data_IF_578115444170
#
_entry.id   IF_578115444170
#
_cell.length_a   1.000
_cell.length_b   1.000
_cell.length_c   1.000
_cell.angle_alpha   90.00
_cell.angle_beta   90.00
_cell.angle_gamma   90.00
#
_symmetry.space_group_name_H-M   'P 1'
#
loop_
_entity.id
_entity.type
_entity.pdbx_description
1 polymer ?
#
# COMPACT_ATOMS: atom_id res chain seq x y z
N UNK A 1 16.16 -29.51 -44.80
CA UNK A 1 15.08 -28.84 -43.98
C UNK A 1 15.27 -27.74 -43.16
N UNK A 2 15.22 -26.57 -43.67
CA UNK A 2 15.60 -25.42 -42.32
C UNK A 2 14.47 -25.71 -41.45
N UNK A 3 14.97 -25.76 -39.98
CA UNK A 3 14.33 -25.76 -38.94
C UNK A 3 13.98 -24.28 -38.47
N UNK A 4 12.08 -24.18 -38.52
CA UNK A 4 12.12 -22.46 -38.03
C UNK A 4 12.48 -22.60 -36.47
N UNK A 5 12.81 -21.57 -35.74
CA UNK A 5 13.55 -21.26 -34.86
C UNK A 5 12.71 -19.77 -34.24
N UNK A 6 12.23 -19.50 -33.08
CA UNK A 6 11.18 -18.61 -32.66
C UNK A 6 12.63 -17.69 -32.08
N UNK A 7 12.40 -16.69 -32.93
CA UNK A 7 13.54 -15.47 -32.55
C UNK A 7 12.84 -14.43 -31.44
N UNK A 8 11.94 -14.38 -31.58
CA UNK A 8 10.96 -12.98 -30.75
C UNK A 8 9.80 -14.08 -30.09
N UNK A 9 9.77 -13.48 -28.70
CA UNK A 9 8.33 -13.99 -27.88
C UNK A 9 7.58 -12.20 -27.30
N UNK A 10 6.33 -12.25 -26.78
CA UNK A 10 5.63 -11.65 -26.22
C UNK A 10 5.14 -12.32 -25.32
N UNK A 11 5.57 -11.61 -23.63
CA UNK A 11 4.48 -12.42 -22.35
C UNK A 11 3.78 -11.44 -21.94
N UNK A 12 2.79 -11.41 -21.49
CA UNK A 12 1.64 -10.47 -20.91
C UNK A 12 0.92 -11.78 -20.03
N UNK A 13 0.99 -10.75 -18.44
CA UNK A 13 0.33 -11.53 -17.27
C UNK A 13 -0.81 -10.55 -16.59
N UNK A 14 -2.18 -10.59 -16.89
CA UNK A 14 -2.91 -9.79 -16.36
C UNK A 14 -3.73 -10.42 -14.95
N UNK A 15 -3.53 -9.48 -14.21
CA UNK A 15 -4.17 -10.14 -12.73
C UNK A 15 -5.88 -9.22 -12.66
N UNK A 16 -6.93 -9.52 -12.09
CA UNK A 16 -7.95 -8.96 -12.03
C UNK A 16 -8.08 -8.87 -10.27
N UNK A 17 -8.07 -7.26 -9.85
CA UNK A 17 -8.82 -7.51 -8.09
C UNK A 17 -9.53 -6.27 -8.05
N UNK A 18 -10.58 -6.07 -7.04
CA UNK A 18 -11.34 -5.67 -6.63
C UNK A 18 -11.62 -4.60 -8.08
N UNK A 19 -11.81 -5.45 -8.62
CA UNK A 19 -12.51 -4.04 -10.09
C UNK A 19 -11.65 -3.83 -10.72
N UNK A 20 -10.11 -3.53 -10.62
CA UNK A 20 -9.16 -3.13 -11.31
C UNK A 20 -8.07 -4.31 -12.04
N UNK A 21 -7.35 -3.89 -12.98
CA UNK A 21 -6.55 -4.87 -13.83
C UNK A 21 -5.10 -4.28 -13.38
N UNK A 22 -4.44 -5.26 -13.02
CA UNK A 22 -3.00 -5.18 -13.36
C UNK A 22 -1.89 -5.86 -14.20
N UNK A 23 -1.30 -5.12 -15.21
CA UNK A 23 -0.85 -5.84 -15.85
C UNK A 23 0.72 -5.47 -16.17
N UNK A 24 1.51 -6.50 -16.09
CA UNK A 24 2.99 -6.62 -16.33
C UNK A 24 2.81 -7.23 -17.79
N UNK A 25 3.96 -6.76 -19.01
CA UNK A 25 4.14 -7.36 -20.27
C UNK A 25 5.70 -7.37 -20.27
N UNK A 26 6.42 -8.03 -21.41
CA UNK A 26 7.78 -7.74 -21.63
C UNK A 26 7.54 -8.74 -22.80
N UNK A 27 8.95 -8.17 -24.02
CA UNK A 27 9.39 -8.72 -25.01
C UNK A 27 10.52 -9.56 -24.57
N UNK A 28 10.97 -10.75 -25.12
CA UNK A 28 11.79 -11.41 -25.77
C UNK A 28 12.76 -11.40 -26.88
N UNK A 29 14.08 -11.37 -26.73
CA UNK A 29 14.15 -11.40 -28.17
C UNK A 29 15.74 -11.87 -28.19
N UNK A 30 16.06 -12.95 -29.13
CA UNK A 30 16.87 -14.07 -29.43
C UNK A 30 17.58 -14.48 -31.07
N UNK A 31 18.56 -13.67 -31.01
CA UNK A 31 18.62 -14.28 -32.79
C UNK A 31 19.07 -15.34 -33.26
N UNK A 32 19.28 -16.34 -32.09
CA UNK A 32 19.68 -17.89 -32.11
C UNK A 32 18.52 -18.67 -31.74
N UNK A 33 17.38 -18.20 -30.87
CA UNK A 33 16.21 -18.72 -31.36
C UNK A 33 15.94 -18.85 -29.46
N UNK A 34 14.69 -18.68 -29.07
CA UNK A 34 13.93 -18.86 -27.97
C UNK A 34 13.32 -20.40 -27.63
N UNK A 35 14.13 -20.62 -26.05
CA UNK A 35 13.65 -21.50 -25.83
C UNK A 35 12.67 -21.52 -24.93
N UNK A 36 11.46 -22.34 -24.43
CA UNK A 36 10.32 -22.66 -23.60
C UNK A 36 10.45 -21.93 -22.54
N UNK A 37 11.57 -22.40 -21.80
CA UNK A 37 12.38 -22.26 -20.51
C UNK A 37 12.28 -20.60 -20.47
N UNK A 38 13.39 -19.93 -21.51
CA UNK A 38 13.10 -18.88 -21.31
C UNK A 38 11.65 -18.05 -21.70
N UNK A 39 10.77 -18.38 -22.30
CA UNK A 39 9.21 -17.41 -22.23
C UNK A 39 8.41 -18.12 -21.05
N UNK A 40 8.63 -19.07 -20.29
CA UNK A 40 8.60 -19.42 -19.09
C UNK A 40 8.77 -18.58 -17.81
N UNK A 41 10.39 -18.41 -17.61
CA UNK A 41 10.96 -17.21 -17.08
C UNK A 41 10.14 -16.12 -17.53
N UNK A 42 10.29 -15.41 -18.39
CA UNK A 42 9.36 -14.08 -18.90
C UNK A 42 8.46 -13.88 -18.42
N UNK A 43 7.33 -15.14 -18.62
CA UNK A 43 6.12 -15.22 -17.89
C UNK A 43 6.09 -15.38 -16.64
N UNK A 44 7.16 -15.65 -15.26
CA UNK A 44 6.84 -15.58 -14.21
C UNK A 44 7.40 -14.76 -13.88
N UNK A 45 8.50 -13.70 -13.92
CA UNK A 45 8.55 -12.53 -14.37
C UNK A 45 7.66 -11.23 -14.08
N UNK A 46 6.91 -11.10 -15.32
CA UNK A 46 5.52 -10.60 -16.16
C UNK A 46 4.79 -11.11 -14.36
N UNK A 47 4.78 -12.03 -14.01
CA UNK A 47 3.64 -12.83 -12.99
C UNK A 47 3.95 -11.65 -11.50
N UNK A 48 5.38 -12.08 -11.05
CA UNK A 48 5.69 -11.51 -10.10
C UNK A 48 5.55 -10.02 -10.21
N UNK A 49 6.15 -9.43 -10.72
CA UNK A 49 5.43 -7.50 -11.13
C UNK A 49 4.16 -7.25 -11.02
N UNK A 50 3.04 -8.69 -11.77
CA UNK A 50 1.24 -8.03 -11.35
C UNK A 50 1.36 -8.51 -10.01
N UNK A 51 1.79 -9.09 -9.45
CA UNK A 51 1.96 -10.13 -8.03
C UNK A 51 1.89 -8.42 -6.94
N UNK A 52 2.94 -7.56 -7.31
CA UNK A 52 3.65 -7.22 -6.46
C UNK A 52 2.99 -5.99 -6.76
N UNK A 53 2.22 -5.43 -7.62
CA UNK A 53 1.21 -4.20 -8.14
C UNK A 53 -0.43 -4.42 -7.25
N UNK A 54 -0.46 -5.71 -7.45
CA UNK A 54 -1.46 -6.19 -6.44
C UNK A 54 -1.57 -6.42 -5.36
N UNK A 55 -0.19 -6.20 -4.63
CA UNK A 55 0.14 -6.12 -3.39
C UNK A 55 0.25 -4.55 -2.97
N UNK A 56 0.49 -3.71 -3.41
CA UNK A 56 1.00 -2.42 -3.16
C UNK A 56 -0.36 -1.98 -3.08
N UNK A 57 -1.69 -1.87 -4.46
CA UNK A 57 -2.57 -1.88 -4.20
C UNK A 57 -3.69 -1.75 -3.07
N UNK A 58 -3.35 -3.28 -2.58
CA UNK A 58 -4.35 -3.81 -1.37
C UNK A 58 -3.76 -3.14 -0.12
N UNK A 59 -2.22 -2.55 -0.04
CA UNK A 59 -2.04 -2.14 0.77
C UNK A 59 -2.84 -0.58 1.23
N UNK A 60 -2.57 0.21 -0.04
CA UNK A 60 -2.66 1.32 -0.52
C UNK A 60 -4.54 1.74 -0.02
N UNK A 61 -5.07 0.99 -0.69
CA UNK A 61 -6.50 0.79 -0.02
C UNK A 61 -6.51 0.39 1.60
N UNK A 62 -6.17 -0.41 2.31
CA UNK A 62 -5.71 -0.81 3.51
C UNK A 62 -5.61 1.19 4.51
N UNK A 63 -4.57 1.50 4.02
CA UNK A 63 -4.28 2.75 4.77
C UNK A 63 -5.09 3.93 4.12
N UNK A 64 -5.42 4.40 2.84
CA UNK A 64 -6.98 5.37 2.53
C UNK A 64 -7.61 4.79 3.88
N UNK A 65 -8.29 3.36 4.14
CA UNK A 65 -9.29 3.51 5.06
C UNK A 65 -8.78 3.83 6.80
N UNK A 66 -7.76 3.15 6.72
CA UNK A 66 -7.16 3.75 8.40
C UNK A 66 -7.02 5.24 8.12
N UNK A 67 -6.75 5.58 7.33
CA UNK A 67 -6.23 7.44 7.42
C UNK A 67 -8.22 8.23 7.65
N UNK A 68 -8.84 7.22 6.73
CA UNK A 68 -10.06 8.24 7.17
C UNK A 68 -10.64 7.63 8.66
N UNK A 69 -10.41 6.83 8.92
CA UNK A 69 -10.94 6.11 10.46
C UNK A 69 -9.93 7.18 11.58
N UNK A 70 -8.39 7.40 11.45
CA UNK A 70 -7.98 8.31 11.81
C UNK A 70 -8.51 9.88 12.12
N UNK A 71 -8.71 10.15 10.93
CA UNK A 71 -9.35 11.76 10.69
C UNK A 71 -10.60 11.52 11.72
N UNK A 72 -11.40 10.50 11.53
CA UNK A 72 -12.80 10.60 12.42
C UNK A 72 -12.24 10.33 13.89
N UNK A 73 -11.09 9.86 14.48
CA UNK A 73 -11.09 9.83 15.78
C UNK A 73 -10.01 11.41 16.46
N UNK A 74 -9.39 11.57 15.52
CA UNK A 74 -8.75 13.23 15.74
C UNK A 74 -10.18 13.99 16.23
N UNK A 75 -11.06 14.22 15.24
CA UNK A 75 -11.91 15.00 15.16
C UNK A 75 -12.94 14.75 16.64
N UNK A 76 -13.15 13.35 16.97
CA UNK A 76 -13.94 13.10 18.05
C UNK A 76 -13.08 13.41 19.06
N UNK A 77 -11.86 13.08 19.39
CA UNK A 77 -11.16 13.50 20.69
C UNK A 77 -10.85 15.30 20.59
N UNK A 78 -10.57 15.92 19.87
CA UNK A 78 -10.40 17.09 19.58
C UNK A 78 -11.56 17.71 20.45
N UNK A 79 -13.23 16.86 19.85
CA UNK A 79 -14.42 17.43 20.05
C UNK A 79 -14.84 17.54 21.40
N UNK A 80 -13.78 15.80 21.96
CA UNK A 80 -14.53 15.64 24.03
C UNK A 80 -13.46 16.40 24.32
N UNK A 81 -12.56 16.73 24.29
CA UNK A 81 -11.61 17.73 25.19
C UNK A 81 -11.81 19.00 25.07
N UNK A 82 -12.73 19.60 24.16
CA UNK A 82 -13.31 20.57 23.72
C UNK A 82 -14.19 20.81 24.68
N UNK A 83 -15.27 19.39 24.82
CA UNK A 83 -16.31 19.36 25.72
C UNK A 83 -16.24 19.29 27.80
N UNK A 84 -14.39 18.73 27.68
CA UNK A 84 -14.05 18.73 28.89
C UNK A 84 -13.46 20.29 29.72
N UNK A 85 -12.98 20.52 28.26
CA UNK A 85 -12.69 22.19 28.98
C UNK A 85 -13.74 22.88 29.20
N UNK A 86 -14.40 22.85 29.03
CA UNK A 86 -16.01 23.41 29.45
C UNK A 86 -16.68 23.15 31.00
N UNK A 87 -15.76 22.02 31.78
CA UNK A 87 -16.47 21.23 33.13
C UNK A 87 -15.66 21.88 34.03
N UNK A 88 -16.21 22.91 34.91
CA UNK A 88 -15.18 23.16 36.35
C UNK A 88 -13.86 21.90 36.66
N UNK A 89 -12.69 22.51 36.47
CA UNK A 89 -11.52 21.55 36.93
C UNK A 89 -11.71 20.62 37.99
N UNK A 90 -12.63 21.54 39.36
CA UNK A 90 -12.93 19.87 40.09
C UNK A 90 -13.90 18.87 39.69
N UNK A 91 -14.47 18.88 38.56
CA UNK A 91 -15.70 17.85 38.17
C UNK A 91 -14.79 17.22 36.95
N UNK A 92 -13.66 17.53 36.82
CA UNK A 92 -12.96 16.45 35.78
C UNK A 92 -12.70 14.97 36.25
N UNK A 93 -12.77 13.98 35.78
CA UNK A 93 -12.34 12.59 35.94
C UNK A 93 -11.00 12.56 35.77
N UNK A 94 -9.87 12.35 36.56
CA UNK A 94 -7.94 11.75 36.08
C UNK A 94 -8.44 11.54 34.62
N UNK A 95 -9.18 10.47 33.72
CA UNK A 95 -8.98 10.65 32.64
C UNK A 95 -9.30 11.29 32.04
N UNK A 96 -9.95 12.69 31.76
CA UNK A 96 -10.63 13.64 31.66
C UNK A 96 -9.32 14.78 31.49
N UNK A 97 -8.79 14.62 32.75
CA UNK A 97 -7.41 15.42 32.98
C UNK A 97 -5.93 14.96 32.05
N UNK A 98 -5.80 13.46 31.81
CA UNK A 98 -5.01 12.88 31.13
C UNK A 98 -5.55 13.24 29.60
N UNK A 99 -6.81 13.31 29.40
CA UNK A 99 -6.61 13.36 27.84
C UNK A 99 -6.67 14.86 27.57
N UNK A 100 -6.77 15.60 28.51
CA UNK A 100 -6.61 17.48 28.27
C UNK A 100 -4.69 17.42 27.76
N UNK A 101 -3.91 16.52 29.33
CA UNK A 101 -2.44 16.83 29.29
C UNK A 101 -2.03 16.28 27.70
N UNK A 102 -3.10 15.17 27.22
CA UNK A 102 -2.19 14.54 25.81
C UNK A 102 -2.20 15.64 24.87
N UNK A 103 -3.94 16.41 24.60
CA UNK A 103 -4.37 17.77 24.11
C UNK A 103 -3.49 18.71 23.95
N UNK A 104 -2.98 19.38 24.95
CA UNK A 104 -1.87 19.92 25.47
C UNK A 104 0.10 20.07 24.62
N UNK A 105 -0.06 18.35 24.10
CA UNK A 105 0.95 18.34 23.66
C UNK A 105 1.16 18.94 21.94
N UNK A 106 2.17 19.67 21.83
CA UNK A 106 2.02 19.92 20.34
C UNK A 106 1.87 18.89 19.36
N UNK A 107 2.15 17.89 19.26
CA UNK A 107 2.27 17.10 18.73
C UNK A 107 1.06 15.69 18.40
N UNK A 108 0.54 16.29 19.17
CA UNK A 108 -0.83 15.49 19.78
C UNK A 108 -1.57 14.96 18.54
N UNK A 109 -1.66 15.20 17.42
CA UNK A 109 -2.45 14.57 16.16
C UNK A 109 -1.69 13.63 15.47
N UNK A 110 -0.26 13.52 15.60
CA UNK A 110 0.82 12.49 15.11
C UNK A 110 0.19 10.97 15.63
N UNK A 111 -0.40 11.23 16.55
CA UNK A 111 -0.73 9.52 17.37
C UNK A 111 -2.14 8.91 16.08
N UNK A 112 -2.58 10.05 15.48
CA UNK A 112 -4.01 9.65 14.19
C UNK A 112 -3.30 9.64 12.86
N UNK A 113 -1.74 10.22 12.73
CA UNK A 113 -0.90 10.00 10.85
C UNK A 113 -1.11 8.66 10.66
N UNK A 114 -1.38 8.57 9.31
CA UNK A 114 -0.98 6.96 8.50
C UNK A 114 -0.68 7.87 7.51
N UNK A 115 0.67 8.51 7.09
CA UNK A 115 1.64 8.12 6.01
C UNK A 115 1.60 6.97 5.84
N UNK A 116 1.78 6.62 4.60
CA UNK A 116 2.01 5.65 3.54
C UNK A 116 2.97 6.39 2.52
N UNK A 117 4.12 5.51 2.09
CA UNK A 117 5.05 6.17 1.43
C UNK A 117 5.00 4.61 0.57
N UNK A 118 4.63 4.54 -0.72
CA UNK A 118 4.82 3.15 -1.57
C UNK A 118 5.94 2.51 -1.43
N UNK A 119 7.25 3.71 -1.30
CA UNK A 119 8.58 3.19 -1.28
C UNK A 119 9.31 2.78 -0.09
N UNK A 120 8.40 2.35 1.14
CA UNK A 120 8.86 2.14 2.42
C UNK A 120 8.74 0.19 2.41
N UNK A 121 8.15 -0.05 1.73
CA UNK A 121 7.72 -1.70 1.87
C UNK A 121 8.59 -2.49 0.99
N UNK A 122 9.66 -2.01 0.26
CA UNK A 122 10.42 -3.34 -1.35
C UNK A 122 11.45 -3.06 -0.95
N UNK A 123 12.16 -3.60 0.39
CA UNK A 123 13.92 -3.49 0.87
C UNK A 123 14.17 -5.31 0.41
N UNK A 124 12.71 -6.19 0.01
CA UNK A 124 12.97 -7.42 -0.04
C UNK A 124 12.77 -8.58 -1.19
N UNK A 125 12.99 -7.69 -2.76
CA UNK A 125 13.39 -8.49 -3.63
C UNK A 125 14.40 -8.46 -4.42
N UNK A 126 15.53 -8.90 -4.22
CA UNK A 126 16.42 -8.85 -5.03
C UNK A 126 16.42 -9.36 -6.69
N UNK A 127 15.78 -9.11 -7.54
CA UNK A 127 15.73 -9.66 -8.71
C UNK A 127 16.91 -10.68 -9.52
#
# INVERSE_FOLDING_TARGET
MSTTIVKTASVKVMLSYDYSHFEASMSLENEFGLTMNEIDEGRKSCQRLADKAVNQYKKAKKMAADRSDGEYKMQNFESQCKKIMQKPEGERTINEVAMLKRYQDEDWQSQFDCRYDYEDDDENLSF
#
